data_IF_888686465598
#
_entry.id   IF_888686465598
#
_cell.length_a   1.000
_cell.length_b   1.000
_cell.length_c   1.000
_cell.angle_alpha   90.00
_cell.angle_beta   90.00
_cell.angle_gamma   90.00
#
_symmetry.space_group_name_H-M   'P 1'
#
loop_
_entity.id
_entity.type
_entity.pdbx_description
1 polymer ?
#
# COMPACT_ATOMS: atom_id res chain seq x y z
N UNK A 1 6.77 24.34 4.71
CA UNK A 1 6.48 23.98 4.36
C UNK A 1 4.66 23.81 3.95
N UNK A 2 4.30 23.71 2.33
CA UNK A 2 3.07 24.05 2.37
C UNK A 2 2.26 22.74 2.70
N UNK A 3 0.80 22.75 2.94
CA UNK A 3 0.14 21.86 3.15
C UNK A 3 -0.20 20.80 1.62
N UNK A 4 -0.23 21.54 0.39
CA UNK A 4 0.25 20.83 -0.52
C UNK A 4 1.43 19.94 -0.45
N UNK A 5 2.45 20.23 0.06
CA UNK A 5 3.86 19.10 -0.34
C UNK A 5 3.48 18.38 0.49
N UNK A 6 2.64 18.71 1.52
CA UNK A 6 2.43 17.32 2.57
C UNK A 6 1.47 16.47 2.36
N UNK A 7 0.68 17.18 1.27
CA UNK A 7 -0.49 15.91 0.64
C UNK A 7 0.61 15.14 -0.46
N UNK A 8 1.37 16.15 -1.37
CA UNK A 8 2.11 14.90 -2.17
C UNK A 8 2.91 13.73 -1.39
N UNK A 9 3.47 14.15 -0.63
CA UNK A 9 4.29 12.95 0.58
C UNK A 9 3.22 12.06 1.02
N UNK A 10 2.68 12.70 1.35
CA UNK A 10 1.85 11.44 1.99
C UNK A 10 1.46 10.40 1.15
N UNK A 11 0.42 10.99 -0.30
CA UNK A 11 0.27 10.15 -1.23
C UNK A 11 0.95 9.38 -1.87
N UNK A 12 2.31 9.96 -1.89
CA UNK A 12 3.40 9.30 -3.02
C UNK A 12 3.69 7.81 -1.83
N UNK A 13 3.45 8.01 -0.06
CA UNK A 13 3.64 7.00 0.23
C UNK A 13 2.62 6.21 0.64
N UNK A 14 1.38 6.39 0.99
CA UNK A 14 -0.29 6.15 0.29
C UNK A 14 0.35 4.77 -0.59
N UNK A 15 0.31 5.62 -2.31
CA UNK A 15 0.96 4.33 -3.34
C UNK A 15 1.67 3.46 -2.85
N UNK A 16 2.96 3.72 -2.12
CA UNK A 16 4.08 3.02 -2.32
C UNK A 16 3.98 1.94 -1.16
N UNK A 17 3.12 2.53 -0.11
CA UNK A 17 2.08 0.93 1.21
C UNK A 17 1.67 -0.09 0.09
N UNK A 18 0.66 0.66 -0.80
CA UNK A 18 -0.47 -0.11 -0.78
C UNK A 18 -0.05 -1.01 -1.95
N UNK A 19 0.69 -0.37 -3.62
CA UNK A 19 0.87 -1.04 -4.59
C UNK A 19 2.56 -1.97 -4.18
N UNK A 20 3.33 -1.50 -3.30
CA UNK A 20 4.49 -1.94 -3.68
C UNK A 20 5.49 -2.84 -2.63
N UNK A 21 4.76 -1.85 -1.50
CA UNK A 21 5.00 -2.38 -0.17
C UNK A 21 4.88 -4.08 0.14
N UNK A 22 5.74 -5.02 0.03
CA UNK A 22 4.79 -6.49 0.43
C UNK A 22 5.21 -6.66 1.69
N UNK A 23 4.04 -7.41 2.51
CA UNK A 23 3.88 -7.46 3.94
C UNK A 23 4.07 -8.54 4.39
N UNK A 24 5.03 -8.96 5.46
CA UNK A 24 5.46 -10.29 5.86
C UNK A 24 4.40 -10.83 6.36
N UNK A 25 3.43 -10.31 7.42
CA UNK A 25 1.88 -10.29 7.83
C UNK A 25 0.53 -11.10 6.73
N UNK A 26 0.80 -10.75 5.41
CA UNK A 26 0.32 -10.45 3.92
C UNK A 26 1.06 -11.83 3.10
N UNK A 27 1.21 -12.55 3.71
CA UNK A 27 1.78 -13.59 2.82
C UNK A 27 3.29 -13.14 2.04
N UNK A 28 3.28 -11.89 2.56
CA UNK A 28 4.81 -11.37 1.51
C UNK A 28 4.00 -10.68 0.03
N UNK A 29 2.75 -10.61 0.32
CA UNK A 29 1.59 -9.66 -0.77
C UNK A 29 1.67 -8.41 -0.11
N UNK A 30 1.23 -6.99 -1.31
CA UNK A 30 0.89 -6.01 -0.88
C UNK A 30 -0.59 -5.84 -0.73
N UNK A 31 -0.81 -4.87 0.11
CA UNK A 31 -2.17 -4.68 0.31
C UNK A 31 -3.07 -4.62 -0.46
N UNK A 32 -2.98 -4.55 -1.90
CA UNK A 32 -4.28 -4.77 -3.55
C UNK A 32 -3.95 -5.72 -3.71
N UNK A 33 -2.71 -6.30 -3.43
CA UNK A 33 -2.48 -8.13 -4.51
C UNK A 33 -3.93 -8.72 -3.29
N UNK A 34 -3.46 -9.11 -1.99
CA UNK A 34 -4.23 -9.35 -0.67
C UNK A 34 -5.76 -8.98 -0.73
N UNK A 35 -6.25 -7.95 -0.97
CA UNK A 35 -7.76 -7.52 -1.33
C UNK A 35 -8.14 -8.83 -2.72
N UNK A 36 -7.48 -8.54 -3.91
CA UNK A 36 -7.55 -9.66 -4.73
C UNK A 36 -7.76 -10.89 -4.67
N UNK A 37 -7.12 -11.32 -3.45
CA UNK A 37 -6.19 -12.92 -3.25
C UNK A 37 -7.26 -13.61 -3.00
N UNK A 38 -7.95 -14.91 -3.97
CA UNK A 38 -9.04 -15.78 -3.54
C UNK A 38 -8.59 -16.53 -2.31
N UNK A 39 -9.61 -16.57 -1.26
CA UNK A 39 -9.38 -17.15 0.36
C UNK A 39 -10.01 -18.43 -0.49
N UNK A 40 -9.00 -19.54 -0.22
CA UNK A 40 -9.21 -21.00 -0.53
C UNK A 40 -9.80 -21.06 1.05
N UNK A 41 -11.36 -21.91 0.51
CA UNK A 41 -12.35 -22.22 1.14
C UNK A 41 -11.92 -23.72 1.96
#
# INVERSE_FOLDING_TARGET
MMVEELKKIVNKYMNYYNESRRQWNLKKMTPIEYRSHPIAA
#
